data_IF_269598573775
#
_entry.id   IF_269598573775
#
_cell.length_a   1.000
_cell.length_b   1.000
_cell.length_c   1.000
_cell.angle_alpha   90.00
_cell.angle_beta   90.00
_cell.angle_gamma   90.00
#
_symmetry.space_group_name_H-M   'P 1'
#
loop_
_entity.id
_entity.type
_entity.pdbx_description
1 polymer ?
#
# COMPACT_ATOMS: atom_id res chain seq x y z
N UNK A 1 10.97 -31.17 11.69
CA UNK A 1 12.20 -30.56 10.93
C UNK A 1 10.80 -29.49 9.90
N UNK A 2 10.88 -28.39 10.25
CA UNK A 2 9.91 -27.12 9.89
C UNK A 2 11.31 -26.60 8.59
N UNK A 3 10.50 -27.38 7.08
CA UNK A 3 11.59 -26.70 6.23
C UNK A 3 10.53 -25.45 6.16
N UNK A 4 11.88 -24.52 6.48
CA UNK A 4 11.50 -22.41 6.28
C UNK A 4 11.55 -22.30 4.34
N UNK A 5 10.25 -22.28 4.16
CA UNK A 5 9.54 -21.95 2.93
C UNK A 5 10.56 -20.41 2.75
N UNK A 6 11.51 -20.44 2.35
CA UNK A 6 11.70 -18.62 2.27
C UNK A 6 11.35 -18.86 0.97
N UNK A 7 10.42 -17.99 0.91
CA UNK A 7 9.95 -17.33 -0.46
C UNK A 7 10.36 -16.46 -1.03
N UNK A 8 11.65 -16.21 -1.57
CA UNK A 8 12.70 -15.25 -2.05
C UNK A 8 12.15 -15.02 -3.27
N UNK A 9 11.48 -13.82 -3.67
CA UNK A 9 11.53 -13.52 -5.09
C UNK A 9 12.41 -13.75 -6.16
N UNK A 10 12.56 -14.73 -6.32
CA UNK A 10 13.57 -14.82 -7.35
C UNK A 10 13.36 -14.00 -8.15
N UNK A 11 14.34 -13.57 -8.48
CA UNK A 11 14.71 -12.71 -9.63
C UNK A 11 14.72 -13.26 -11.22
N UNK A 12 14.08 -13.84 -11.93
CA UNK A 12 13.69 -14.33 -13.11
C UNK A 12 13.23 -15.61 -13.36
N UNK A 13 12.06 -15.68 -12.56
CA UNK A 13 10.98 -16.85 -13.05
C UNK A 13 9.88 -16.28 -13.85
N UNK A 14 10.16 -17.18 -14.85
CA UNK A 14 9.13 -16.33 -15.67
C UNK A 14 7.42 -17.13 -15.29
N UNK A 15 6.79 -16.13 -14.85
CA UNK A 15 5.81 -16.66 -14.94
C UNK A 15 4.70 -17.10 -15.70
N UNK A 16 4.59 -16.23 -16.99
CA UNK A 16 3.70 -16.80 -18.09
C UNK A 16 4.38 -16.50 -19.58
N UNK A 17 4.13 -16.81 -20.47
CA UNK A 17 4.93 -16.19 -21.53
C UNK A 17 3.75 -15.03 -21.74
N UNK A 18 2.31 -15.10 -21.73
CA UNK A 18 1.63 -13.79 -21.81
C UNK A 18 0.40 -14.14 -20.61
N UNK A 19 0.07 -13.07 -20.51
CA UNK A 19 -1.18 -13.06 -19.30
C UNK A 19 -2.58 -13.95 -19.87
N UNK A 20 -3.05 -15.18 -19.41
CA UNK A 20 -4.38 -15.86 -19.64
C UNK A 20 -5.54 -14.77 -19.89
N UNK A 21 -5.45 -13.34 -19.09
CA UNK A 21 -6.61 -13.03 -18.76
C UNK A 21 -6.63 -11.35 -20.64
N UNK A 22 -5.44 -11.74 -20.91
CA UNK A 22 -5.54 -11.16 -22.30
C UNK A 22 -6.09 -11.13 -23.54
N UNK A 23 -6.15 -13.10 -23.51
CA UNK A 23 -6.79 -13.28 -24.48
C UNK A 23 -8.17 -13.26 -24.27
N UNK A 24 -8.73 -13.14 -23.18
CA UNK A 24 -10.21 -13.22 -22.95
C UNK A 24 -11.24 -11.96 -23.80
N UNK A 25 -11.97 -12.31 -24.30
CA UNK A 25 -12.59 -11.69 -25.25
C UNK A 25 -13.60 -10.71 -24.26
N UNK A 26 -12.95 -9.60 -23.74
CA UNK A 26 -13.66 -8.58 -23.27
C UNK A 26 -15.06 -7.86 -23.42
N UNK A 27 -15.24 -8.12 -25.01
CA UNK A 27 -16.68 -8.06 -25.70
C UNK A 27 -18.02 -8.56 -25.33
N UNK A 28 -17.46 -10.14 -24.51
CA UNK A 28 -18.78 -11.35 -24.34
C UNK A 28 -18.44 -11.12 -23.25
N UNK A 29 -18.00 -10.76 -22.27
CA UNK A 29 -18.12 -10.64 -20.70
C UNK A 29 -18.79 -9.13 -20.15
N UNK A 30 -18.69 -8.15 -21.14
CA UNK A 30 -19.33 -6.82 -21.20
C UNK A 30 -20.79 -7.21 -20.79
N UNK A 31 -21.24 -8.19 -22.23
CA UNK A 31 -22.77 -8.51 -22.22
C UNK A 31 -22.98 -9.00 -20.86
N UNK A 32 -22.47 -9.61 -20.24
CA UNK A 32 -23.05 -10.25 -19.03
C UNK A 32 -23.33 -9.23 -17.89
N UNK A 33 -22.17 -8.76 -17.75
CA UNK A 33 -21.71 -7.66 -16.90
C UNK A 33 -23.03 -6.32 -16.82
N UNK A 34 -23.63 -6.01 -18.31
CA UNK A 34 -24.73 -5.03 -18.44
C UNK A 34 -26.11 -5.80 -18.29
N UNK A 35 -26.08 -7.35 -17.34
CA UNK A 35 -27.37 -7.68 -17.68
C UNK A 35 -28.12 -6.60 -16.18
N UNK A 36 -29.26 -6.38 -15.88
CA UNK A 36 -29.65 -5.64 -14.98
C UNK A 36 -29.68 -6.71 -13.49
N UNK A 37 -28.99 -5.98 -12.69
CA UNK A 37 -29.51 -6.73 -11.37
C UNK A 37 -30.57 -6.63 -10.10
N UNK A 38 -30.80 -7.55 -9.51
CA UNK A 38 -31.87 -7.17 -8.52
C UNK A 38 -31.99 -6.14 -7.43
N UNK A 39 -32.80 -4.82 -7.43
CA UNK A 39 -32.62 -3.77 -6.91
C UNK A 39 -32.45 -3.85 -4.93
N UNK A 40 -32.78 -4.92 -4.59
CA UNK A 40 -32.61 -5.36 -3.25
C UNK A 40 -31.32 -6.44 -2.89
N UNK A 41 -30.18 -6.92 -3.96
CA UNK A 41 -29.19 -7.63 -3.51
C UNK A 41 -27.75 -6.65 -3.82
N UNK A 42 -27.51 -6.66 -3.00
CA UNK A 42 -25.55 -6.31 -3.62
C UNK A 42 -24.68 -7.45 -2.99
N UNK A 43 -23.80 -6.87 -3.64
CA UNK A 43 -22.33 -8.31 -3.87
C UNK A 43 -21.45 -7.03 -3.07
N UNK A 44 -21.24 -7.82 -1.95
CA UNK A 44 -20.19 -7.48 -1.20
C UNK A 44 -18.38 -7.96 -1.28
N UNK A 45 -17.38 -7.68 -1.64
CA UNK A 45 -16.54 -8.23 -1.85
C UNK A 45 -15.20 -8.27 -0.77
N UNK A 46 -15.82 -8.63 0.26
CA UNK A 46 -14.59 -9.15 1.29
C UNK A 46 -13.14 -9.39 0.58
N UNK A 47 -12.28 -8.21 1.42
CA UNK A 47 -11.11 -8.23 0.91
C UNK A 47 -10.03 -8.34 2.36
N UNK A 48 -9.06 -9.39 2.56
CA UNK A 48 -8.16 -9.04 3.48
C UNK A 48 -6.76 -9.77 3.04
N UNK A 49 -5.55 -9.17 4.35
CA UNK A 49 -4.38 -9.43 4.28
C UNK A 49 -4.23 -10.86 4.04
N UNK A 50 -3.73 -11.53 3.51
CA UNK A 50 -2.88 -12.76 3.55
C UNK A 50 -1.81 -13.20 4.87
N UNK A 51 -1.30 -14.52 5.04
CA UNK A 51 -0.05 -14.76 6.03
C UNK A 51 1.13 -14.61 5.23
N UNK A 52 1.12 -13.67 3.97
CA UNK A 52 2.23 -13.30 4.12
C UNK A 52 2.64 -11.90 4.58
N UNK A 53 1.42 -11.10 4.94
CA UNK A 53 1.74 -10.00 5.25
C UNK A 53 1.94 -8.97 4.05
N UNK A 54 1.64 -9.05 2.61
CA UNK A 54 1.69 -8.14 1.53
C UNK A 54 1.08 -8.61 0.24
N UNK A 55 0.16 -9.61 0.49
CA UNK A 55 -0.57 -9.83 -0.79
C UNK A 55 -2.39 -10.20 -0.10
N UNK A 56 -3.34 -9.64 -1.29
CA UNK A 56 -3.93 -9.31 -0.79
C UNK A 56 -5.25 -10.30 -1.25
N UNK A 57 -6.47 -11.08 -0.72
CA UNK A 57 -7.18 -11.93 -0.80
C UNK A 57 -8.73 -11.11 -0.73
N UNK A 58 -9.44 -12.03 -1.90
CA UNK A 58 -11.17 -11.46 -1.88
C UNK A 58 -12.15 -12.76 -2.38
N UNK A 59 -13.05 -12.86 -1.60
CA UNK A 59 -14.67 -13.23 -1.94
C UNK A 59 -15.44 -12.41 -1.90
N UNK A 60 -16.25 -13.12 -2.36
CA UNK A 60 -17.90 -11.80 -2.89
C UNK A 60 -18.78 -13.14 -1.99
N UNK A 61 -19.86 -12.17 -1.61
CA UNK A 61 -21.20 -12.49 -1.07
C UNK A 61 -22.08 -11.54 -1.48
N UNK A 62 -23.66 -12.55 -1.85
CA UNK A 62 -24.61 -11.96 -1.72
C UNK A 62 -25.14 -11.72 -0.33
N UNK A 63 -25.82 -10.06 -0.17
CA UNK A 63 -26.23 -9.76 1.05
C UNK A 63 -28.10 -9.22 0.48
N UNK A 64 -28.66 -9.21 1.04
CA UNK A 64 -30.35 -9.23 0.99
C UNK A 64 -30.75 -7.86 1.28
N UNK A 65 -29.78 -6.80 1.68
CA UNK A 65 -30.20 -5.30 2.05
C UNK A 65 -28.83 -4.55 1.33
N UNK A 66 -28.52 -3.17 1.30
CA UNK A 66 -28.22 -2.37 1.14
C UNK A 66 -27.32 -2.12 2.50
N UNK A 67 -25.84 -2.08 2.62
CA UNK A 67 -25.10 -1.80 3.76
C UNK A 67 -24.96 -0.12 4.05
N UNK A 68 -24.87 0.55 4.58
CA UNK A 68 -24.25 2.13 4.76
C UNK A 68 -23.44 2.49 5.57
N UNK A 69 -23.18 1.23 6.87
CA UNK A 69 -21.46 1.24 7.53
C UNK A 69 -21.06 -0.32 7.78
N UNK A 70 -19.65 -0.13 8.07
CA UNK A 70 -18.97 -2.09 8.30
C UNK A 70 -20.02 -2.77 8.67
N UNK A 71 -20.00 -2.35 10.49
CA UNK A 71 -20.75 -2.95 11.48
C UNK A 71 -22.27 -3.57 10.75
N UNK A 72 -22.90 -3.77 10.04
CA UNK A 72 -24.24 -3.79 9.07
C UNK A 72 -23.34 -5.22 8.85
N UNK A 73 -22.51 -5.16 8.51
CA UNK A 73 -22.16 -6.25 7.48
C UNK A 73 -21.29 -7.67 8.27
N UNK A 74 -22.17 -8.77 7.88
CA UNK A 74 -22.28 -10.20 8.55
C UNK A 74 -20.17 -10.54 8.73
N UNK A 75 -20.45 -11.39 9.86
CA UNK A 75 -18.29 -11.74 9.63
C UNK A 75 -18.46 -12.87 8.91
N UNK A 76 -17.50 -13.20 8.12
CA UNK A 76 -17.64 -14.16 6.91
C UNK A 76 -16.25 -15.54 7.55
N UNK A 77 -16.36 -16.18 6.73
CA UNK A 77 -15.17 -17.58 6.82
C UNK A 77 -14.24 -17.79 6.00
N UNK A 78 -13.03 -17.77 5.80
CA UNK A 78 -12.52 -18.77 4.69
C UNK A 78 -11.45 -19.56 5.59
N UNK A 79 -10.88 -20.17 4.51
CA UNK A 79 -9.95 -21.44 4.96
C UNK A 79 -8.46 -20.80 5.18
N UNK A 80 -7.90 -20.58 6.23
CA UNK A 80 -6.51 -20.09 6.62
C UNK A 80 -5.23 -20.38 6.49
N UNK A 81 -5.74 -22.03 6.07
CA UNK A 81 -4.85 -22.87 5.42
C UNK A 81 -4.43 -22.89 4.25
N UNK A 82 -4.97 -21.92 3.21
CA UNK A 82 -5.24 -21.61 1.95
C UNK A 82 -4.27 -20.51 1.64
N UNK A 83 -4.45 -19.88 2.61
CA UNK A 83 -3.74 -18.12 2.96
C UNK A 83 -2.71 -18.18 3.96
N UNK A 84 -2.17 -19.47 4.30
CA UNK A 84 -0.65 -19.37 5.18
C UNK A 84 -1.32 -18.52 6.41
N UNK A 85 -2.56 -18.54 7.19
CA UNK A 85 -2.72 -17.71 7.93
C UNK A 85 -3.36 -18.36 8.98
N UNK A 86 -3.33 -19.98 8.96
CA UNK A 86 -3.32 -21.50 9.75
C UNK A 86 -3.09 -22.22 9.30
N UNK A 87 -2.53 -23.44 10.36
CA UNK A 87 -1.63 -24.92 9.91
C UNK A 87 -3.05 -25.96 10.26
N UNK A 88 -3.35 -26.63 9.92
CA UNK A 88 -3.64 -28.18 10.04
C UNK A 88 -5.25 -28.35 10.81
N UNK A 89 -5.55 -28.90 11.70
CA UNK A 89 -6.89 -28.50 11.85
C UNK A 89 -7.47 -27.14 12.68
N UNK A 90 -8.44 -26.79 12.25
CA UNK A 90 -8.87 -25.64 13.10
C UNK A 90 -8.71 -24.22 12.00
N UNK A 91 -8.59 -24.49 10.62
CA UNK A 91 -8.31 -23.81 9.79
C UNK A 91 -8.99 -22.91 9.27
N UNK A 92 -10.50 -22.65 9.90
CA UNK A 92 -10.94 -21.04 9.91
C UNK A 92 -10.69 -19.67 10.38
N UNK A 93 -10.29 -19.36 9.73
CA UNK A 93 -10.18 -17.84 9.71
C UNK A 93 -11.11 -17.00 9.63
N UNK A 94 -11.66 -15.57 10.75
CA UNK A 94 -12.81 -15.02 10.53
C UNK A 94 -12.44 -13.72 9.67
N UNK A 95 -13.35 -13.56 8.81
CA UNK A 95 -13.29 -11.94 8.04
C UNK A 95 -13.94 -11.17 8.83
N UNK A 96 -13.70 -9.68 9.59
CA UNK A 96 -14.33 -8.82 10.31
C UNK A 96 -14.30 -7.25 9.52
N UNK A 97 -15.38 -7.59 9.09
CA UNK A 97 -16.04 -5.76 8.31
C UNK A 97 -15.23 -4.72 9.35
N UNK A 98 -14.35 -3.62 8.80
CA UNK A 98 -13.88 -3.14 9.33
C UNK A 98 -13.81 -1.31 9.04
N UNK A 99 -14.40 -1.55 6.88
CA UNK A 99 -13.88 -0.32 6.24
C UNK A 99 -14.96 -0.49 5.28
N UNK A 100 -15.02 0.10 4.78
CA UNK A 100 -16.56 -0.14 3.69
C UNK A 100 -16.32 1.11 2.24
N UNK A 101 -15.92 0.72 1.22
CA UNK A 101 -15.81 1.30 -0.25
C UNK A 101 -16.72 0.94 -1.45
N UNK A 102 -17.51 1.62 -2.13
CA UNK A 102 -18.25 1.45 -3.44
C UNK A 102 -17.17 1.04 -4.03
N UNK A 103 -18.21 -0.25 -4.98
CA UNK A 103 -17.34 -0.75 -5.84
C UNK A 103 -17.55 -0.34 -7.00
N UNK A 104 -16.18 0.17 -8.01
CA UNK A 104 -15.42 0.59 -9.35
C UNK A 104 -15.80 -0.55 -10.27
N UNK A 105 -15.78 -1.69 -10.17
CA UNK A 105 -15.94 -2.80 -11.03
C UNK A 105 -17.59 -3.03 -11.32
N UNK A 106 -18.19 -3.62 -9.98
CA UNK A 106 -19.48 -3.19 -10.06
C UNK A 106 -20.71 -2.73 -10.21
N UNK A 107 -20.26 -1.07 -9.74
CA UNK A 107 -20.53 -0.01 -9.28
C UNK A 107 -21.93 -0.05 -8.49
N UNK A 108 -22.24 1.15 -8.04
CA UNK A 108 -23.21 1.27 -6.95
C UNK A 108 -24.36 -0.51 -7.56
N UNK A 109 -25.34 -0.54 -6.14
CA UNK A 109 -25.14 -0.64 -5.03
C UNK A 109 -23.81 -1.36 -4.40
N UNK A 110 -23.20 -2.25 -5.11
CA UNK A 110 -22.31 -2.98 -4.58
C UNK A 110 -21.07 -2.23 -4.22
N UNK A 111 -20.58 -3.33 -3.10
CA UNK A 111 -19.21 -2.40 -1.77
C UNK A 111 -18.28 -3.68 -2.08
N UNK A 112 -16.72 -2.89 -1.53
CA UNK A 112 -15.42 -3.64 -1.64
C UNK A 112 -15.73 -3.32 0.41
N UNK A 113 -14.58 -4.63 0.98
CA UNK A 113 -14.99 -4.43 2.12
C UNK A 113 -13.75 -4.97 3.21
N UNK A 114 -12.87 -3.97 3.48
CA UNK A 114 -11.82 -4.35 4.04
C UNK A 114 -12.29 -4.69 5.56
N UNK A 115 -11.58 -5.89 5.64
CA UNK A 115 -11.81 -6.91 6.91
C UNK A 115 -10.68 -7.46 7.35
N UNK A 116 -10.43 -6.94 9.18
CA UNK A 116 -9.89 -7.91 9.99
C UNK A 116 -10.26 -9.22 9.69
N UNK A 117 -8.77 -9.72 10.05
CA UNK A 117 -8.92 -10.99 10.41
C UNK A 117 -8.66 -12.03 11.53
N UNK A 118 -8.97 -13.08 11.89
CA UNK A 118 -9.09 -13.49 13.82
C UNK A 118 -8.59 -14.71 13.47
N UNK A 119 -8.57 -15.63 14.24
CA UNK A 119 -8.41 -17.11 14.23
C UNK A 119 -9.55 -17.69 14.66
N UNK A 120 -9.29 -19.17 15.22
CA UNK A 120 -10.36 -19.70 15.25
C UNK A 120 -10.86 -19.51 16.58
N UNK A 121 -9.78 -18.93 17.60
CA UNK A 121 -9.88 -18.73 18.75
C UNK A 121 -10.41 -17.17 18.96
N UNK A 122 -10.49 -16.40 17.99
CA UNK A 122 -10.82 -14.98 18.13
C UNK A 122 -9.62 -14.26 18.46
N UNK A 123 -8.36 -14.85 18.53
CA UNK A 123 -7.19 -13.77 18.42
C UNK A 123 -7.25 -13.43 17.25
N UNK A 124 -6.26 -12.13 16.93
CA UNK A 124 -5.80 -11.58 15.72
C UNK A 124 -4.89 -12.61 15.18
N UNK A 125 -5.15 -12.50 13.96
CA UNK A 125 -4.29 -13.29 12.83
C UNK A 125 -2.53 -12.86 12.91
N UNK A 126 -1.73 -13.36 12.34
CA UNK A 126 -0.43 -12.53 12.70
C UNK A 126 0.07 -11.90 11.77
N UNK A 127 -0.80 -11.38 10.66
CA UNK A 127 -0.77 -9.92 9.65
C UNK A 127 -1.95 -9.26 10.05
N UNK A 128 -2.42 -9.71 10.87
CA UNK A 128 -3.41 -8.71 11.47
C UNK A 128 -3.17 -7.43 12.09
N UNK A 129 -2.20 -6.48 11.63
CA UNK A 129 -1.52 -5.47 11.94
C UNK A 129 -2.50 -4.54 12.59
N UNK A 130 -3.73 -4.20 11.98
CA UNK A 130 -4.93 -3.39 11.90
C UNK A 130 -5.28 -3.14 13.36
N UNK A 131 -5.33 -4.13 14.28
CA UNK A 131 -5.78 -4.05 15.73
C UNK A 131 -4.66 -3.29 16.76
N UNK A 132 -3.49 -3.63 16.37
CA UNK A 132 -2.77 -2.90 17.42
C UNK A 132 -2.56 -1.32 16.69
N UNK A 133 -2.36 -0.95 15.40
CA UNK A 133 -2.49 0.20 15.40
C UNK A 133 -3.85 0.95 15.28
N UNK A 134 -5.12 0.34 15.37
CA UNK A 134 -5.84 0.92 16.39
C UNK A 134 -6.16 1.82 17.68
N UNK A 135 -5.35 0.30 18.18
CA UNK A 135 -5.43 0.87 19.58
C UNK A 135 -4.32 1.93 19.69
N UNK A 136 -3.04 2.02 19.58
CA UNK A 136 -2.24 3.49 19.38
C UNK A 136 -3.11 4.40 19.19
N UNK A 137 -3.70 4.43 18.03
CA UNK A 137 -4.50 5.25 17.37
C UNK A 137 -6.05 6.20 18.15
N UNK A 138 -6.06 5.13 19.07
CA UNK A 138 -6.94 5.05 20.01
C UNK A 138 -6.58 6.31 20.86
N UNK A 139 -5.76 5.69 21.50
CA UNK A 139 -4.56 6.56 22.57
C UNK A 139 -4.38 7.37 22.21
N UNK A 140 -3.72 7.76 21.05
CA UNK A 140 -3.01 8.92 20.46
C UNK A 140 -4.13 10.01 19.98
N UNK A 141 -5.74 9.57 20.30
CA UNK A 141 -6.70 10.13 19.42
C UNK A 141 -6.73 12.02 19.49
N UNK A 142 -6.46 12.07 20.94
CA UNK A 142 -6.81 13.64 20.96
C UNK A 142 -5.61 14.70 20.68
N UNK A 143 -4.37 14.29 19.90
CA UNK A 143 -3.41 15.00 18.94
C UNK A 143 -3.72 14.75 17.51
N UNK A 144 -4.94 14.41 16.88
CA UNK A 144 -5.43 14.27 15.51
C UNK A 144 -4.66 13.76 14.86
N UNK A 145 -4.19 12.61 14.79
CA UNK A 145 -2.71 12.22 14.17
C UNK A 145 -3.07 12.22 12.68
N UNK A 146 -2.31 12.96 11.39
CA UNK A 146 -2.91 12.69 10.20
C UNK A 146 -1.78 12.34 9.14
N UNK A 147 -2.43 11.34 8.84
CA UNK A 147 -1.07 10.93 7.34
C UNK A 147 -1.50 11.01 5.95
N UNK A 148 -0.41 11.07 5.29
CA UNK A 148 -0.20 10.99 4.02
C UNK A 148 0.58 9.83 3.33
N UNK A 149 0.10 8.90 2.72
CA UNK A 149 1.36 8.06 1.98
C UNK A 149 1.49 8.00 0.35
N UNK A 150 2.73 8.00 0.15
CA UNK A 150 2.83 8.15 -1.71
C UNK A 150 3.69 6.90 -1.69
N UNK A 151 2.60 6.21 -2.52
CA UNK A 151 2.88 4.36 -2.86
C UNK A 151 3.63 4.66 -4.23
N UNK A 152 5.04 4.17 -4.28
CA UNK A 152 5.86 3.96 -5.22
C UNK A 152 5.05 2.14 -5.55
N UNK A 153 5.50 2.04 -7.11
CA UNK A 153 4.89 0.52 -7.56
C UNK A 153 5.88 1.07 -9.39
N UNK A 154 5.66 -0.83 -9.28
CA UNK A 154 6.48 -0.92 -11.04
C UNK A 154 5.43 -1.78 -11.39
N UNK A 155 5.14 -1.35 -12.57
CA UNK A 155 4.27 -2.17 -13.44
C UNK A 155 5.25 -3.54 -14.43
N UNK A 156 5.26 -4.70 -14.32
CA UNK A 156 6.04 -5.96 -14.55
C UNK A 156 4.98 -6.66 -16.23
N UNK A 157 5.58 -6.92 -16.93
CA UNK A 157 5.24 -7.75 -18.05
C UNK A 157 4.77 -9.17 -17.24
N UNK A 158 4.20 -9.99 -17.85
CA UNK A 158 3.79 -11.59 -17.21
C UNK A 158 5.33 -12.41 -17.38
N UNK A 159 6.30 -11.90 -17.59
CA UNK A 159 7.51 -12.33 -17.84
C UNK A 159 8.21 -11.71 -17.01
N UNK A 160 8.18 -10.88 -15.55
CA UNK A 160 8.93 -10.29 -14.70
C UNK A 160 9.44 -8.87 -15.06
N UNK A 161 9.77 -8.74 -16.37
CA UNK A 161 10.50 -7.61 -16.68
C UNK A 161 9.75 -6.43 -16.78
N UNK A 162 10.03 -5.26 -16.25
CA UNK A 162 9.49 -4.37 -16.36
C UNK A 162 8.61 -3.75 -17.71
N UNK A 163 7.46 -3.14 -17.79
CA UNK A 163 6.60 -2.88 -18.78
C UNK A 163 7.31 -2.51 -19.76
N UNK A 164 7.29 -2.77 -20.90
CA UNK A 164 7.45 -1.41 -22.17
C UNK A 164 9.41 -1.17 -22.02
N UNK A 165 10.17 -2.27 -21.12
CA UNK A 165 10.98 -2.11 -21.31
C UNK A 165 11.64 -3.21 -22.08
N UNK A 166 12.97 -3.09 -23.25
CA UNK A 166 13.71 -3.95 -24.17
C UNK A 166 13.81 -5.61 -23.50
N UNK A 167 13.00 -6.19 -24.55
CA UNK A 167 13.16 -7.90 -23.78
C UNK A 167 14.70 -8.52 -24.07
N UNK A 168 15.84 -7.70 -24.61
CA UNK A 168 16.96 -8.06 -24.31
C UNK A 168 17.78 -6.67 -23.94
N UNK A 169 18.80 -6.55 -22.53
CA UNK A 169 19.16 -5.53 -22.20
C UNK A 169 18.56 -4.27 -21.83
N UNK A 170 18.72 -2.79 -21.51
CA UNK A 170 18.46 -1.78 -20.53
C UNK A 170 17.21 -0.84 -21.49
N UNK A 171 16.15 0.07 -20.64
CA UNK A 171 16.01 1.33 -21.54
C UNK A 171 17.24 2.49 -21.07
N UNK A 172 17.49 3.47 -22.16
CA UNK A 172 18.23 4.32 -21.31
C UNK A 172 17.81 4.84 -20.41
N UNK A 173 19.32 5.89 -19.78
CA UNK A 173 19.71 5.67 -18.61
C UNK A 173 18.76 6.67 -17.87
N UNK A 174 18.51 6.76 -16.67
CA UNK A 174 17.26 7.69 -15.80
C UNK A 174 17.82 8.65 -15.61
N UNK A 175 16.40 9.82 -16.01
CA UNK A 175 16.52 11.61 -15.94
C UNK A 175 15.04 11.93 -16.92
N UNK A 176 14.94 11.00 -17.96
CA UNK A 176 13.89 11.93 -18.55
C UNK A 176 12.49 11.22 -18.33
N UNK A 177 12.14 10.36 -17.43
CA UNK A 177 10.77 9.62 -17.33
C UNK A 177 10.51 10.38 -15.65
N UNK A 178 10.89 10.52 -14.85
CA UNK A 178 10.32 11.42 -13.61
C UNK A 178 9.30 11.96 -14.28
N UNK A 179 8.09 12.24 -14.12
CA UNK A 179 6.77 12.95 -14.95
C UNK A 179 6.77 12.96 -16.09
N UNK A 180 7.20 12.10 -16.78
CA UNK A 180 7.60 11.96 -18.06
C UNK A 180 6.27 12.07 -18.69
N UNK A 181 6.35 12.60 -20.40
CA UNK A 181 5.02 12.51 -20.88
C UNK A 181 5.72 11.65 -22.56
N UNK A 182 5.08 11.38 -23.28
CA UNK A 182 5.47 10.75 -24.46
C UNK A 182 5.48 9.22 -24.39
N UNK A 183 5.14 8.35 -25.61
CA UNK A 183 5.55 7.02 -25.57
C UNK A 183 6.58 6.61 -25.62
N UNK A 184 7.56 7.38 -25.50
CA UNK A 184 9.24 7.21 -25.22
C UNK A 184 9.44 7.04 -24.08
N UNK A 185 8.88 7.69 -22.93
CA UNK A 185 9.44 8.09 -21.91
C UNK A 185 8.29 7.54 -20.58
N UNK A 186 7.13 6.93 -20.73
CA UNK A 186 5.71 6.19 -19.82
C UNK A 186 5.59 5.42 -20.30
N UNK A 187 5.03 4.32 -19.49
CA UNK A 187 4.74 3.12 -20.14
C UNK A 187 3.54 2.80 -18.98
N UNK A 188 2.17 2.48 -19.41
CA UNK A 188 1.12 2.25 -18.72
C UNK A 188 0.34 2.92 -18.13
N UNK A 189 0.02 4.52 -18.69
CA UNK A 189 -0.47 5.22 -18.04
C UNK A 189 -2.73 4.80 -18.22
N UNK A 190 -2.85 4.33 -19.03
CA UNK A 190 -4.32 3.74 -18.91
C UNK A 190 -4.33 3.32 -17.95
N UNK A 191 -3.80 2.15 -17.21
CA UNK A 191 -3.58 1.62 -15.76
C UNK A 191 -3.54 2.68 -14.67
N UNK A 192 -2.86 3.68 -14.88
CA UNK A 192 -2.74 4.42 -13.55
C UNK A 192 -4.42 5.47 -13.78
N UNK A 193 -4.46 6.14 -14.81
CA UNK A 193 -5.68 7.08 -14.96
C UNK A 193 -6.78 6.19 -13.99
N UNK A 194 -6.88 4.77 -14.87
CA UNK A 194 -8.34 3.39 -14.78
C UNK A 194 -8.41 4.20 -12.71
N UNK A 195 -6.82 3.20 -12.31
CA UNK A 195 -6.79 3.39 -11.03
C UNK A 195 -7.08 4.56 -10.15
N UNK A 196 -6.87 5.71 -10.80
CA UNK A 196 -7.16 6.82 -10.07
C UNK A 196 -8.46 7.01 -9.85
N UNK A 197 -9.04 7.13 -11.16
CA UNK A 197 -10.50 7.20 -11.44
C UNK A 197 -11.57 5.92 -10.45
N UNK A 198 -10.90 4.83 -10.38
CA UNK A 198 -11.45 4.06 -9.52
C UNK A 198 -11.43 3.96 -8.34
N UNK A 199 -10.45 4.82 -7.81
CA UNK A 199 -10.08 5.16 -6.35
C UNK A 199 -11.27 6.33 -5.98
N UNK A 200 -11.45 7.02 -6.94
CA UNK A 200 -12.01 8.47 -6.65
C UNK A 200 -13.94 8.18 -6.31
N UNK A 201 -13.99 7.05 -7.10
CA UNK A 201 -15.60 6.53 -7.46
C UNK A 201 -15.44 5.79 -6.00
N UNK A 202 -14.59 4.59 -5.81
CA UNK A 202 -14.58 4.47 -4.26
C UNK A 202 -15.08 5.26 -3.17
N UNK A 203 -14.34 6.04 -2.74
CA UNK A 203 -14.44 7.10 -1.98
C UNK A 203 -12.85 7.03 -1.31
N UNK A 204 -11.98 6.79 -1.81
CA UNK A 204 -10.68 6.35 -1.64
C UNK A 204 -9.98 7.77 -1.59
N UNK A 205 -9.49 8.49 -0.34
CA UNK A 205 -9.09 9.67 -0.34
C UNK A 205 -7.82 9.55 -1.16
N UNK A 206 -7.47 9.57 -2.75
CA UNK A 206 -6.84 9.40 -3.34
C UNK A 206 -6.15 11.23 -3.92
N UNK A 207 -5.16 11.36 -3.98
CA UNK A 207 -4.76 12.59 -4.20
C UNK A 207 -3.89 13.32 -5.10
N UNK A 208 -3.25 12.39 -5.71
CA UNK A 208 -2.48 12.51 -7.23
C UNK A 208 -1.88 10.72 -7.62
N UNK A 209 -0.74 11.47 -8.86
CA UNK A 209 -0.26 10.55 -9.03
C UNK A 209 0.84 11.15 -10.14
N UNK A 210 1.94 10.27 -10.17
CA UNK A 210 2.98 10.34 -11.11
C UNK A 210 4.08 9.32 -11.69
N UNK A 211 4.30 10.03 -13.08
CA UNK A 211 5.84 8.32 -13.25
C UNK A 211 6.63 9.19 -12.52
N UNK A 212 7.30 7.88 -12.43
CA UNK A 212 8.48 7.65 -11.63
C UNK A 212 9.89 7.96 -12.48
N UNK A 213 11.09 7.39 -11.32
CA UNK A 213 12.28 7.86 -11.98
C UNK A 213 12.91 6.91 -12.90
N UNK A 214 12.18 5.63 -12.61
CA UNK A 214 12.51 4.08 -13.18
C UNK A 214 11.61 3.89 -14.58
N UNK A 215 11.57 3.83 -15.49
CA UNK A 215 10.59 3.28 -16.17
C UNK A 215 9.73 2.02 -16.27
N UNK A 216 8.63 2.49 -16.30
CA UNK A 216 7.36 1.57 -15.63
C UNK A 216 7.29 1.89 -14.31
N UNK A 217 7.84 2.36 -13.64
CA UNK A 217 7.58 2.99 -11.85
C UNK A 217 6.35 4.07 -12.07
N UNK A 218 5.63 3.71 -10.88
CA UNK A 218 4.57 4.83 -11.04
C UNK A 218 4.15 5.23 -9.34
N UNK A 219 3.54 6.28 -9.11
CA UNK A 219 3.62 6.76 -7.39
C UNK A 219 1.85 6.96 -7.55
N UNK A 220 1.30 6.54 -6.50
CA UNK A 220 -0.17 7.40 -6.36
C UNK A 220 0.13 7.75 -5.02
N UNK A 221 -0.83 9.34 -4.23
CA UNK A 221 -0.66 9.62 -3.23
C UNK A 221 -2.08 9.31 -2.72
N UNK A 222 -2.12 8.30 -1.27
CA UNK A 222 -3.10 8.72 -0.37
C UNK A 222 -3.17 9.45 0.69
N UNK A 223 -4.39 10.45 1.32
CA UNK A 223 -4.22 11.60 1.75
C UNK A 223 -4.30 12.84 1.83
N UNK A 224 -4.19 13.78 2.41
CA UNK A 224 -4.29 13.50 4.19
C UNK A 224 -5.59 13.19 4.92
N UNK A 225 -5.70 12.11 5.69
CA UNK A 225 -6.64 10.84 6.47
C UNK A 225 -6.28 10.86 8.18
N UNK A 226 -6.38 11.32 9.01
CA UNK A 226 -6.48 10.71 10.56
C UNK A 226 -6.53 9.49 10.92
N UNK A 227 -5.82 9.11 11.46
CA UNK A 227 -5.80 7.76 12.61
C UNK A 227 -5.83 6.52 11.61
N UNK A 228 -6.44 5.39 11.73
CA UNK A 228 -6.57 4.29 10.94
C UNK A 228 -6.82 4.09 9.71
N UNK A 229 -7.86 5.13 9.37
CA UNK A 229 -8.22 5.19 7.81
C UNK A 229 -7.29 5.26 6.92
N UNK A 230 -5.76 5.74 7.36
CA UNK A 230 -4.99 5.77 6.03
C UNK A 230 -4.87 4.35 5.80
N UNK A 231 -4.66 3.63 6.36
CA UNK A 231 -4.19 1.83 6.17
C UNK A 231 -5.42 1.47 5.10
N UNK A 232 -6.53 1.45 6.00
CA UNK A 232 -8.06 1.22 4.95
C UNK A 232 -7.60 1.63 3.51
N UNK A 233 -7.51 2.37 3.96
CA UNK A 233 -7.29 3.62 2.22
C UNK A 233 -6.48 3.07 1.23
N UNK A 234 -5.10 2.65 2.06
CA UNK A 234 -4.13 2.51 1.34
C UNK A 234 -4.17 1.19 0.68
N UNK A 235 -4.40 -0.29 1.50
CA UNK A 235 -4.86 -1.15 1.42
C UNK A 235 -6.01 -1.62 0.28
N UNK A 236 -6.74 -0.62 0.18
CA UNK A 236 -7.70 -0.84 -0.77
C UNK A 236 -7.62 -0.19 -1.89
N UNK A 237 -6.72 0.91 -2.20
CA UNK A 237 -6.19 1.45 -2.90
C UNK A 237 -5.13 0.12 -3.93
N UNK A 238 -4.52 -0.30 -3.21
CA UNK A 238 -3.53 -1.10 -3.81
C UNK A 238 -4.54 -2.45 -4.73
N UNK A 239 -5.98 -2.97 -3.35
CA UNK A 239 -6.65 -3.82 -4.24
C UNK A 239 -7.01 -3.57 -5.77
N UNK A 240 -7.54 -2.12 -5.40
CA UNK A 240 -8.22 -1.76 -6.97
C UNK A 240 -7.03 -1.75 -8.01
N UNK A 241 -5.78 -1.48 -7.55
CA UNK A 241 -5.04 -1.20 -8.40
C UNK A 241 -4.37 -2.66 -8.93
N UNK A 242 -4.27 -3.70 -8.46
CA UNK A 242 -4.20 -5.06 -8.93
C UNK A 242 -5.63 -5.39 -9.32
N UNK A 243 -6.56 -5.19 -9.29
CA UNK A 243 -7.56 -5.92 -10.23
C UNK A 243 -8.14 -5.03 -11.35
N UNK A 244 -7.60 -3.98 -11.25
CA UNK A 244 -6.93 -3.00 -12.89
C UNK A 244 -6.25 -3.47 -13.91
N UNK A 245 -4.89 -4.22 -13.41
CA UNK A 245 -3.63 -4.58 -13.73
C UNK A 245 -4.21 -6.05 -14.50
N UNK A 246 -4.92 -6.85 -13.47
CA UNK A 246 -5.55 -7.79 -14.35
C UNK A 246 -6.09 -7.85 -15.31
N UNK A 247 -7.10 -6.57 -15.60
CA UNK A 247 -7.85 -6.59 -17.23
C UNK A 247 -6.67 -6.25 -18.25
N UNK A 248 -5.82 -5.90 -18.00
CA UNK A 248 -4.56 -5.66 -19.01
C UNK A 248 -3.73 -6.79 -19.01
N UNK A 249 -3.97 -7.58 -18.60
CA UNK A 249 -2.96 -8.67 -18.19
C UNK A 249 -1.42 -7.82 -17.45
N UNK A 250 -1.39 -6.98 -16.82
CA UNK A 250 -0.03 -6.97 -16.50
C UNK A 250 -0.01 -7.31 -15.02
N UNK A 251 1.46 -7.35 -14.18
CA UNK A 251 1.67 -7.56 -12.93
C UNK A 251 1.81 -6.13 -12.17
N UNK A 252 1.43 -5.89 -10.89
CA UNK A 252 1.86 -5.18 -10.10
C UNK A 252 2.49 -5.70 -9.49
N UNK A 253 3.83 -5.27 -8.94
CA UNK A 253 4.52 -5.39 -7.96
C UNK A 253 4.82 -4.18 -7.02
N UNK A 254 5.06 -4.43 -5.59
CA UNK A 254 5.75 -3.64 -4.57
C UNK A 254 7.03 -3.81 -4.20
N UNK A 255 7.52 -4.63 -4.56
CA UNK A 255 9.07 -4.68 -4.31
C UNK A 255 9.76 -3.16 -4.23
N UNK A 256 10.75 -3.29 -2.97
CA UNK A 256 11.30 -2.25 -3.08
C UNK A 256 12.06 -1.98 -3.92
N UNK A 257 13.16 -3.21 -4.80
CA UNK A 257 14.02 -3.28 -5.73
C UNK A 257 13.59 -4.31 -6.49
N UNK A 258 12.62 -3.77 -7.53
CA UNK A 258 12.73 -4.79 -8.49
C UNK A 258 13.66 -5.28 -9.22
N UNK A 259 14.49 -4.62 -9.88
CA UNK A 259 15.25 -4.24 -10.66
C UNK A 259 16.88 -4.16 -9.84
N UNK A 260 18.06 -4.91 -10.30
CA UNK A 260 19.01 -5.15 -9.09
C UNK A 260 20.13 -4.29 -10.16
N UNK A 261 21.15 -3.45 -9.60
CA UNK A 261 21.96 -2.65 -9.90
C UNK A 261 21.19 -1.04 -9.77
N UNK A 262 22.24 0.12 -11.02
CA UNK A 262 21.74 1.26 -10.71
C UNK A 262 20.12 1.73 -11.10
N UNK A 263 19.35 1.53 -10.72
CA UNK A 263 17.46 1.81 -11.20
C UNK A 263 17.41 2.02 -9.60
N UNK A 264 16.35 3.33 -9.45
CA UNK A 264 15.21 3.32 -8.58
C UNK A 264 15.06 2.27 -8.19
N UNK A 265 14.87 1.98 -6.44
CA UNK A 265 13.67 1.39 -5.38
C UNK A 265 12.23 2.38 -5.26
N UNK A 266 11.43 1.48 -5.00
CA UNK A 266 10.09 2.08 -4.49
C UNK A 266 9.93 1.81 -2.92
N UNK A 267 9.57 3.39 -2.80
CA UNK A 267 8.95 3.47 -1.58
C UNK A 267 7.59 3.83 -1.05
N UNK A 268 7.39 3.58 0.32
CA UNK A 268 5.80 4.22 0.43
C UNK A 268 6.00 6.01 1.15
N UNK A 269 6.95 6.66 1.15
CA UNK A 269 6.60 7.79 1.85
C UNK A 269 6.15 8.09 2.61
N UNK A 270 6.03 8.26 4.18
CA UNK A 270 4.62 8.41 5.05
C UNK A 270 4.97 10.34 5.57
N UNK A 271 3.72 10.56 4.99
CA UNK A 271 3.94 12.26 5.67
C UNK A 271 2.86 11.95 6.63
N UNK A 272 3.52 12.77 7.81
CA UNK A 272 2.97 12.61 9.09
C UNK A 272 2.71 13.80 10.11
N UNK A 273 1.63 14.15 10.32
CA UNK A 273 1.31 15.59 11.35
C UNK A 273 0.37 15.15 12.30
N UNK A 274 1.03 16.01 13.69
CA UNK A 274 -0.17 15.99 14.80
C UNK A 274 -0.73 17.24 14.57
N UNK A 275 -1.68 17.47 15.68
CA UNK A 275 -2.65 18.87 15.64
C UNK A 275 -1.55 19.87 16.08
N UNK A 276 -0.70 19.72 16.80
CA UNK A 276 0.54 20.36 17.40
C UNK A 276 1.75 21.19 16.19
N UNK A 277 1.91 20.19 15.59
CA UNK A 277 2.53 20.21 14.30
C UNK A 277 2.01 21.17 12.88
N UNK A 278 0.80 21.50 13.40
CA UNK A 278 -0.27 21.98 12.18
C UNK A 278 -0.42 23.22 13.08
N UNK A 279 -0.29 23.51 14.20
CA UNK A 279 -0.59 25.32 14.75
C UNK A 279 0.51 25.63 14.98
N UNK A 280 0.67 27.06 15.54
CA UNK A 280 1.36 27.91 15.47
C UNK A 280 2.62 27.82 15.73
N UNK A 281 3.99 27.97 15.43
CA UNK A 281 5.30 27.32 15.62
C UNK A 281 5.29 25.89 15.76
N UNK A 282 4.77 25.12 15.27
CA UNK A 282 4.67 23.77 15.09
C UNK A 282 5.75 23.22 14.50
N UNK A 283 6.89 23.30 14.07
CA UNK A 283 8.21 23.16 13.55
C UNK A 283 9.15 22.66 14.54
N UNK A 284 8.65 23.70 15.83
CA UNK A 284 9.29 22.69 17.12
C UNK A 284 8.72 21.46 17.30
N UNK A 285 7.43 21.18 17.44
CA UNK A 285 6.82 19.82 17.69
C UNK A 285 7.18 19.08 16.66
N UNK A 286 7.73 19.43 15.34
CA UNK A 286 8.80 18.41 14.71
C UNK A 286 9.29 18.18 14.84
N UNK A 287 10.57 18.80 14.96
CA UNK A 287 12.03 19.04 15.41
C UNK A 287 11.93 17.81 16.40
N UNK A 288 10.94 17.77 17.75
CA UNK A 288 10.97 16.81 19.00
C UNK A 288 10.71 15.33 18.45
N UNK A 289 9.70 15.35 17.23
CA UNK A 289 9.30 13.99 17.01
C UNK A 289 10.43 13.84 15.80
N UNK A 290 11.42 14.33 15.09
CA UNK A 290 12.64 13.56 14.32
C UNK A 290 13.64 13.11 15.61
N UNK A 291 13.63 14.18 16.36
CA UNK A 291 14.53 13.52 17.15
C UNK A 291 14.02 12.17 18.22
N UNK A 292 12.80 11.93 18.60
CA UNK A 292 12.34 10.59 19.02
C UNK A 292 12.49 9.37 17.80
N UNK A 293 11.89 9.86 16.74
CA UNK A 293 12.29 8.95 15.27
C UNK A 293 14.09 8.42 15.93
N UNK A 294 14.88 9.14 15.71
CA UNK A 294 16.19 9.22 15.59
C UNK A 294 16.68 7.96 16.59
N UNK A 295 16.11 7.94 17.80
CA UNK A 295 16.16 7.22 18.55
C UNK A 295 15.86 5.92 18.76
N UNK A 296 14.85 5.51 18.05
CA UNK A 296 13.80 4.24 17.35
C UNK A 296 14.17 3.92 15.99
N UNK A 297 15.19 4.20 15.27
CA UNK A 297 15.64 4.15 13.76
C UNK A 297 15.34 2.67 13.61
N UNK A 298 16.26 1.76 14.26
CA UNK A 298 16.06 0.72 13.86
C UNK A 298 15.04 -0.30 14.32
N UNK A 299 14.21 -0.15 15.16
CA UNK A 299 12.68 -0.05 15.48
C UNK A 299 11.70 -0.15 14.37
N UNK A 300 11.89 1.31 13.66
CA UNK A 300 11.01 1.45 12.79
C UNK A 300 11.61 0.73 11.37
N UNK A 301 12.87 0.87 10.98
CA UNK A 301 13.27 0.09 9.88
C UNK A 301 12.76 -1.37 10.07
N UNK A 302 12.86 -2.35 11.25
CA UNK A 302 12.05 -3.37 10.99
C UNK A 302 10.72 -3.13 10.87
N UNK A 303 9.92 -2.68 11.36
CA UNK A 303 8.49 -2.40 11.07
C UNK A 303 8.17 -1.53 9.27
N UNK A 304 9.43 -1.84 8.92
CA UNK A 304 9.03 -0.91 7.77
C UNK A 304 8.89 -1.54 6.40
N UNK A 305 8.92 -3.15 6.47
CA UNK A 305 8.89 -3.81 5.59
C UNK A 305 8.62 -5.42 6.09
N UNK A 306 7.69 -6.49 5.14
CA UNK A 306 7.02 -7.31 6.00
C UNK A 306 8.20 -8.44 6.28
N UNK A 307 9.76 -8.19 6.53
CA UNK A 307 10.69 -8.64 6.53
C UNK A 307 11.59 -8.42 7.30
N UNK A 308 11.05 -7.60 7.99
CA UNK A 308 12.02 -6.94 9.52
C UNK A 308 13.28 -6.16 8.98
N UNK A 309 12.98 -5.42 7.91
CA UNK A 309 13.93 -4.60 7.35
C UNK A 309 14.59 -5.10 5.87
N UNK A 310 14.93 -6.35 5.92
CA UNK A 310 15.43 -7.49 4.61
C UNK A 310 15.09 -6.33 3.53
N UNK A 311 13.94 -6.52 3.26
CA UNK A 311 13.80 -6.07 1.52
C UNK A 311 14.30 -4.77 1.88
N UNK A 312 14.23 -3.79 2.73
CA UNK A 312 14.83 -2.35 2.49
C UNK A 312 16.16 -2.16 2.49
N UNK A 313 16.87 -3.32 2.35
CA UNK A 313 18.32 -3.38 2.49
C UNK A 313 18.62 -2.80 1.41
N UNK A 314 17.75 -3.44 0.07
CA UNK A 314 17.86 -3.55 -1.28
C UNK A 314 17.88 -1.83 -1.74
N UNK A 315 17.34 -1.60 -0.80
CA UNK A 315 16.92 -0.15 -1.33
C UNK A 315 17.62 0.94 -0.65
N UNK A 316 17.30 1.38 0.45
CA UNK A 316 18.21 1.95 1.09
C UNK A 316 19.46 2.33 1.55
N UNK A 317 20.43 1.96 0.11
CA UNK A 317 21.61 2.32 0.12
C UNK A 317 22.15 3.42 0.24
N UNK A 318 21.88 4.59 -0.10
CA UNK A 318 22.53 6.29 0.12
C UNK A 318 22.28 6.43 -0.75
N UNK A 319 21.80 5.90 -2.16
CA UNK A 319 21.48 6.16 -3.39
C UNK A 319 20.27 6.18 -3.95
N UNK A 320 20.31 6.77 -5.42
CA UNK A 320 18.81 6.95 -5.69
C UNK A 320 17.99 7.93 -4.28
N UNK A 321 18.46 8.94 -4.54
CA UNK A 321 17.40 9.91 -2.97
C UNK A 321 16.95 8.83 -1.47
N UNK A 322 18.16 7.91 -1.41
CA UNK A 322 17.42 7.23 -0.21
C UNK A 322 18.83 7.32 0.83
N UNK A 323 18.48 7.56 2.05
CA UNK A 323 19.48 7.49 3.06
C UNK A 323 20.09 6.09 3.46
N UNK A 324 21.18 5.46 3.90
CA UNK A 324 21.55 4.43 4.43
C UNK A 324 20.67 4.13 5.26
N UNK A 325 20.58 2.61 5.45
CA UNK A 325 19.63 1.71 5.99
C UNK A 325 20.12 1.91 7.61
N UNK A 326 21.30 1.78 8.09
CA UNK A 326 22.29 2.14 9.16
C UNK A 326 22.05 3.34 9.77
N UNK A 327 21.86 4.16 8.98
CA UNK A 327 22.07 5.93 9.48
C UNK A 327 20.62 6.71 9.53
N UNK A 328 20.38 6.86 10.78
CA UNK A 328 19.37 8.28 10.51
C UNK A 328 19.68 9.35 10.15
N UNK A 329 19.05 10.52 9.39
CA UNK A 329 19.29 11.68 8.79
C UNK A 329 17.82 12.52 9.00
N UNK A 330 18.35 13.44 9.18
CA UNK A 330 17.30 14.62 9.12
C UNK A 330 17.73 15.80 8.34
N UNK A 331 16.53 16.28 7.51
CA UNK A 331 17.07 17.63 6.47
C UNK A 331 15.80 18.45 5.91
N UNK A 332 15.78 19.72 5.97
CA UNK A 332 15.08 20.25 5.27
C UNK A 332 15.49 20.27 3.28
N UNK A 333 14.09 19.68 2.91
CA UNK A 333 13.83 19.66 1.87
C UNK A 333 15.31 18.67 0.89
N UNK A 334 16.04 17.78 1.48
CA UNK A 334 16.91 17.11 1.06
C UNK A 334 16.02 15.87 1.08
N UNK A 335 16.39 14.60 -0.07
CA UNK A 335 15.20 13.76 -0.36
C UNK A 335 16.47 12.33 -0.08
N UNK A 336 17.75 12.67 0.04
CA UNK A 336 18.85 11.47 0.83
C UNK A 336 18.62 11.46 2.33
N UNK A 337 17.65 11.91 3.10
CA UNK A 337 17.54 11.72 4.56
C UNK A 337 16.50 10.81 4.80
N UNK A 338 16.83 10.33 5.86
CA UNK A 338 15.73 9.22 6.48
C UNK A 338 14.28 9.90 7.06
N UNK A 339 14.29 11.63 7.62
CA UNK A 339 13.31 12.05 7.68
C UNK A 339 13.43 13.41 6.89
N UNK A 340 12.84 14.07 6.06
CA UNK A 340 12.51 15.26 5.25
C UNK A 340 11.35 16.11 5.85
N UNK A 341 12.05 17.44 5.73
CA UNK A 341 11.31 18.36 6.23
C UNK A 341 10.64 19.10 5.03
N UNK A 342 9.41 19.09 4.13
CA UNK A 342 9.40 19.72 3.25
C UNK A 342 9.69 21.30 2.93
N UNK A 343 10.10 22.10 2.16
CA UNK A 343 10.71 23.67 2.37
C UNK A 343 9.41 24.40 2.52
N UNK A 344 8.07 24.22 2.24
CA UNK A 344 7.32 24.78 2.72
C UNK A 344 6.51 24.87 4.32
N UNK A 345 7.26 23.92 4.42
CA UNK A 345 6.57 23.67 6.44
C UNK A 345 7.88 24.45 6.82
N UNK A 346 9.26 24.06 6.63
CA UNK A 346 10.15 25.43 7.36
C UNK A 346 9.72 26.47 6.83
N UNK A 347 9.65 27.09 5.35
CA UNK A 347 9.31 28.05 5.64
C UNK A 347 8.07 28.83 6.26
N UNK A 348 6.73 28.50 6.72
CA UNK A 348 5.98 28.59 7.17
C UNK A 348 6.04 27.96 8.70
N UNK A 349 6.84 27.61 9.17
CA UNK A 349 7.15 26.99 10.51
C UNK A 349 6.24 25.83 11.29
N UNK A 350 5.17 25.25 10.60
CA UNK A 350 3.97 24.61 10.42
C UNK A 350 3.72 23.52 9.49
N UNK A 351 3.32 22.39 9.60
CA UNK A 351 2.92 21.00 9.37
C UNK A 351 3.06 19.86 9.45
N UNK A 352 4.08 19.14 8.79
CA UNK A 352 4.01 17.55 8.44
C UNK A 352 5.91 17.53 8.23
N UNK A 353 6.18 16.50 8.70
CA UNK A 353 7.36 15.67 8.65
C UNK A 353 7.29 14.62 7.60
N UNK A 354 8.30 14.01 6.54
CA UNK A 354 7.85 12.98 5.78
C UNK A 354 9.02 11.89 6.24
N UNK A 355 8.76 10.76 6.74
CA UNK A 355 9.69 9.32 6.83
C UNK A 355 9.64 8.80 5.48
N UNK A 356 10.63 8.99 4.68
CA UNK A 356 10.96 8.64 3.56
C UNK A 356 11.72 6.80 3.12
N UNK A 357 11.48 6.00 4.81
CA UNK A 357 12.40 4.97 5.41
C UNK A 357 11.77 3.95 4.97
N UNK A 358 9.84 3.71 5.11
CA UNK A 358 9.24 2.54 4.04
C UNK A 358 9.26 2.02 2.90
N UNK A 359 9.64 1.01 3.06
CA UNK A 359 9.38 0.00 1.62
C UNK A 359 8.10 0.07 1.18
N UNK A 360 8.13 0.20 -0.42
CA UNK A 360 6.70 0.06 -1.04
C UNK A 360 6.09 -0.86 -0.76
N UNK A 361 6.67 -2.16 -0.17
CA UNK A 361 5.53 -3.64 0.52
C UNK A 361 4.85 -3.33 2.07
N UNK A 362 5.60 -2.31 2.22
CA UNK A 362 5.50 -2.18 4.10
C UNK A 362 3.92 -2.07 4.01
N UNK A 363 3.59 -2.51 5.54
CA UNK A 363 2.00 -2.71 5.74
C UNK A 363 1.88 -1.11 6.46
N UNK A 364 1.18 -0.43 5.90
CA UNK A 364 0.46 0.93 6.37
C UNK A 364 0.11 0.83 8.11
N UNK A 365 -0.16 -0.24 8.62
CA UNK A 365 -0.46 0.15 9.25
C UNK A 365 0.40 -0.53 10.94
N UNK A 366 1.51 -1.14 9.95
CA UNK A 366 2.73 -1.35 10.70
C UNK A 366 3.66 0.03 10.56
N UNK A 367 3.41 0.81 9.89
CA UNK A 367 4.37 2.35 9.43
C UNK A 367 3.65 2.89 10.31
N UNK A 368 2.08 3.22 9.99
CA UNK A 368 1.64 4.42 11.07
C UNK A 368 1.42 4.08 12.48
N UNK A 369 1.39 2.94 13.38
CA UNK A 369 1.41 2.84 14.38
C UNK A 369 2.80 2.75 14.94
N UNK A 370 3.72 2.45 14.23
CA UNK A 370 5.60 2.54 14.93
C UNK A 370 5.53 4.50 14.96
N UNK A 371 4.98 4.96 14.01
CA UNK A 371 5.13 6.58 14.15
C UNK A 371 4.74 7.28 15.43
N UNK A 372 3.00 6.38 15.59
CA UNK A 372 2.43 7.78 16.77
C UNK A 372 2.65 6.32 18.14
N UNK A 373 3.17 5.66 17.87
CA UNK A 373 3.98 4.84 19.55
C UNK A 373 5.31 5.57 20.26
N UNK A 374 5.74 5.86 18.96
CA UNK A 374 7.14 6.81 19.41
C UNK A 374 6.88 8.65 19.18
N UNK A 375 6.03 8.83 18.44
CA UNK A 375 5.98 10.19 18.72
C UNK A 375 5.14 10.39 19.66
N UNK A 376 3.88 10.32 19.84
CA UNK A 376 2.77 10.26 20.39
C UNK A 376 2.34 10.19 21.49
N UNK A 377 2.90 8.76 21.58
CA UNK A 377 2.91 8.01 22.65
C UNK A 377 4.30 7.68 23.81
N UNK A 378 5.57 8.27 23.02
CA UNK A 378 6.76 8.18 23.35
C UNK A 378 7.12 6.44 24.35
N UNK A 379 6.53 5.43 23.24
CA UNK A 379 6.70 4.41 23.82
C UNK A 379 8.21 3.49 22.26
#
# INVERSE_FOLDING_TARGET
MVRNLVVSAMPGRKLLETSPNYVIKKGVATRFQQLPQPKDKVQAMYVWIDGTGQDLRAKSRTLDFIPTKPEELPVWMYDGSSTYQSQGENSDTYLCPVAMFNDPFRLAPNKLVMCETYKHDQTPADTNHRKAALEAMTKAANQKPWFGIEQEYTLLDTDGQPFGWPKTGYPGPQGPYYCGVGADKVYGRDIVEGHYRACLYAGINITGENAEVMPAQWEFQVGPVEGISIGDHLWMARFILHRIAEEFGIVVTLDPKPIPGDWNGAGAHCNFSTQAMRGNNGICEIEKAIEKLSKQHMRHIKAYDPHGGKDNERRLTGKHETSSIQNFSSGVANRGTSIRIPRGVAEEKKGYLEDRRPAANCDPYQVTEAIVRTVCLNE
#
